data_IF_004371176264
#
_entry.id   IF_004371176264
#
_cell.length_a   1.000
_cell.length_b   1.000
_cell.length_c   1.000
_cell.angle_alpha   90.00
_cell.angle_beta   90.00
_cell.angle_gamma   90.00
#
_symmetry.space_group_name_H-M   'P 1'
#
loop_
_entity.id
_entity.type
_entity.pdbx_description
1 polymer ?
#
# COMPACT_ATOMS: atom_id res chain seq x y z
N UNK A 1 -13.72 -23.32 -43.89
CA UNK A 1 -12.85 -22.99 -42.48
C UNK A 1 -13.73 -22.04 -42.23
N UNK A 2 -14.11 -22.31 -40.80
CA UNK A 2 -14.82 -21.42 -40.70
C UNK A 2 -14.36 -20.56 -38.90
N UNK A 3 -14.02 -19.10 -40.02
CA UNK A 3 -13.13 -17.97 -39.15
C UNK A 3 -14.55 -17.40 -37.92
N UNK A 4 -14.72 -17.97 -37.15
CA UNK A 4 -14.31 -16.89 -35.61
C UNK A 4 -15.29 -15.66 -35.28
N UNK A 5 -16.06 -16.31 -34.20
CA UNK A 5 -16.99 -14.26 -33.80
C UNK A 5 -17.72 -15.21 -32.68
N UNK A 6 -16.94 -15.89 -31.70
CA UNK A 6 -17.96 -15.36 -30.28
C UNK A 6 -17.74 -14.08 -29.49
N UNK A 7 -18.64 -13.19 -30.40
CA UNK A 7 -18.97 -12.13 -29.88
C UNK A 7 -19.84 -12.31 -28.51
N UNK A 8 -19.41 -12.25 -27.81
CA UNK A 8 -20.26 -12.29 -25.99
C UNK A 8 -21.49 -10.95 -26.16
N UNK A 9 -22.20 -11.51 -26.89
CA UNK A 9 -23.50 -10.30 -26.51
C UNK A 9 -24.18 -9.62 -25.36
N UNK A 10 -23.48 -8.72 -24.69
CA UNK A 10 -24.27 -8.25 -23.50
C UNK A 10 -25.60 -8.11 -23.84
N UNK A 11 -26.56 -9.11 -23.19
CA UNK A 11 -28.03 -8.99 -23.37
C UNK A 11 -28.81 -7.96 -22.52
N UNK A 12 -28.26 -6.56 -22.65
CA UNK A 12 -28.74 -5.19 -21.87
C UNK A 12 -30.48 -4.81 -22.10
N UNK A 13 -30.89 -6.01 -22.79
CA UNK A 13 -32.35 -6.32 -23.31
C UNK A 13 -32.99 -6.50 -21.57
N UNK A 14 -32.35 -6.74 -20.55
CA UNK A 14 -32.79 -7.30 -19.15
C UNK A 14 -33.10 -5.60 -18.57
N UNK A 15 -32.62 -4.79 -19.30
CA UNK A 15 -32.49 -3.65 -18.11
C UNK A 15 -33.77 -2.72 -18.87
N UNK A 16 -34.17 -3.34 -20.04
CA UNK A 16 -35.73 -2.70 -20.78
C UNK A 16 -36.92 -3.73 -20.60
N UNK A 17 -36.65 -4.51 -20.44
CA UNK A 17 -37.87 -5.27 -20.35
C UNK A 17 -38.11 -7.01 -18.36
N UNK A 18 -37.20 -5.87 -18.20
CA UNK A 18 -37.66 -5.86 -16.44
C UNK A 18 -38.20 -5.26 -15.55
N UNK A 19 -39.44 -5.12 -14.79
CA UNK A 19 -39.74 -4.60 -13.48
C UNK A 19 -39.01 -4.99 -12.62
N UNK A 20 -38.11 -3.73 -11.78
CA UNK A 20 -37.28 -3.52 -10.63
C UNK A 20 -38.39 -2.88 -9.58
N UNK A 21 -39.07 -3.89 -8.66
CA UNK A 21 -39.97 -3.21 -7.65
C UNK A 21 -39.05 -2.19 -6.36
N UNK A 22 -37.81 -2.36 -6.26
CA UNK A 22 -37.00 -1.97 -5.46
C UNK A 22 -36.75 -0.62 -6.16
N UNK A 23 -36.46 0.44 -5.29
CA UNK A 23 -36.42 1.77 -5.45
C UNK A 23 -34.34 1.83 -6.00
N UNK A 24 -34.23 2.82 -6.57
CA UNK A 24 -32.67 2.51 -7.00
C UNK A 24 -31.58 3.07 -6.00
N UNK A 25 -30.83 1.99 -5.66
CA UNK A 25 -29.75 2.32 -4.96
C UNK A 25 -28.55 2.98 -5.38
N UNK A 26 -28.45 4.12 -5.21
CA UNK A 26 -27.18 5.13 -6.22
C UNK A 26 -25.81 5.02 -5.72
N UNK A 27 -25.58 4.65 -3.90
CA UNK A 27 -24.46 4.23 -3.89
C UNK A 27 -24.58 3.31 -2.37
N UNK A 28 -23.54 2.53 -2.58
CA UNK A 28 -23.97 1.31 -1.21
C UNK A 28 -24.35 1.82 -0.27
N UNK A 29 -25.02 1.40 0.64
CA UNK A 29 -25.32 1.29 2.10
C UNK A 29 -25.37 0.62 3.11
N UNK A 30 -24.57 1.31 4.16
CA UNK A 30 -23.86 0.33 5.06
C UNK A 30 -24.12 0.82 6.59
N UNK A 31 -24.33 0.11 7.64
CA UNK A 31 -24.55 0.13 9.03
C UNK A 31 -23.06 1.16 9.22
N UNK A 32 -23.13 1.52 10.02
CA UNK A 32 -22.03 2.75 10.98
C UNK A 32 -20.96 1.52 10.93
N UNK A 33 -19.94 1.90 11.24
CA UNK A 33 -18.31 0.66 11.32
C UNK A 33 -17.98 1.84 12.42
N UNK A 34 -17.56 1.40 13.86
CA UNK A 34 -16.75 2.44 14.63
C UNK A 34 -15.48 1.84 14.72
N UNK A 35 -14.69 2.51 15.19
CA UNK A 35 -13.41 1.64 15.74
C UNK A 35 -11.81 2.68 15.23
N UNK A 36 -10.90 2.90 15.96
CA UNK A 36 -9.62 3.73 15.51
C UNK A 36 -9.48 2.20 14.50
N UNK A 37 -8.27 3.14 13.41
CA UNK A 37 -7.73 1.72 12.84
C UNK A 37 -6.53 0.99 13.66
N UNK A 38 -5.67 1.16 14.22
CA UNK A 38 -4.68 0.72 15.20
C UNK A 38 -5.47 -0.44 15.75
N UNK A 39 -6.89 -0.31 16.45
CA UNK A 39 -7.67 -1.22 17.29
C UNK A 39 -8.04 -2.15 16.21
N UNK A 40 -8.29 -2.11 15.20
CA UNK A 40 -8.69 -2.56 13.71
C UNK A 40 -7.41 -3.91 13.60
N UNK A 41 -6.02 -3.27 13.79
CA UNK A 41 -5.01 -3.39 13.18
C UNK A 41 -4.70 -5.28 14.32
N UNK A 42 -5.14 -4.76 15.82
CA UNK A 42 -4.80 -5.24 16.79
C UNK A 42 -5.82 -6.68 16.94
N UNK A 43 -7.12 -6.23 16.40
CA UNK A 43 -8.32 -7.58 16.36
C UNK A 43 -7.57 -7.94 15.26
N UNK A 44 -6.74 -7.40 14.09
CA UNK A 44 -6.21 -8.75 12.87
C UNK A 44 -5.60 -9.51 13.24
N UNK A 45 -4.61 -8.88 14.09
CA UNK A 45 -3.52 -9.98 14.31
C UNK A 45 -3.89 -10.98 15.50
N UNK A 46 -5.10 -10.85 16.26
CA UNK A 46 -5.50 -11.96 16.78
C UNK A 46 -6.32 -13.24 15.84
N UNK A 47 -6.44 -12.73 14.89
CA UNK A 47 -6.61 -13.48 13.83
C UNK A 47 -5.90 -14.41 12.77
N UNK A 48 -4.51 -13.73 13.02
CA UNK A 48 -3.48 -15.05 12.28
C UNK A 48 -2.83 -15.74 12.62
N UNK A 49 -2.04 -16.65 12.02
CA UNK A 49 -1.66 -17.63 12.68
C UNK A 49 -0.16 -17.46 13.54
N UNK A 50 -0.12 -17.98 14.73
CA UNK A 50 1.01 -17.36 15.69
C UNK A 50 2.06 -17.34 14.77
N UNK A 51 2.90 -15.74 14.68
CA UNK A 51 4.27 -15.81 14.40
C UNK A 51 5.78 -16.94 14.97
N UNK A 52 5.77 -17.22 14.09
CA UNK A 52 7.68 -17.94 13.86
C UNK A 52 8.77 -17.34 13.23
N UNK A 53 9.56 -16.89 14.26
CA UNK A 53 10.78 -15.89 13.73
C UNK A 53 11.62 -16.88 13.23
N UNK A 54 11.79 -18.41 13.55
CA UNK A 54 12.62 -19.43 13.00
C UNK A 54 12.55 -19.68 11.26
N UNK A 55 11.28 -19.43 10.91
CA UNK A 55 10.87 -19.64 9.94
C UNK A 55 11.09 -18.49 8.63
N UNK A 56 11.81 -17.72 9.58
CA UNK A 56 12.01 -16.20 8.72
C UNK A 56 13.92 -16.19 8.69
N UNK A 57 14.22 -16.92 9.74
CA UNK A 57 15.97 -16.43 9.91
C UNK A 57 16.86 -17.69 10.60
N UNK A 58 16.24 -18.52 10.08
CA UNK A 58 17.21 -19.84 11.01
C UNK A 58 17.60 -20.90 9.14
N UNK A 59 18.93 -20.73 9.78
CA UNK A 59 19.70 -20.84 8.52
C UNK A 59 19.83 -22.40 7.72
N UNK A 60 18.86 -23.42 8.52
CA UNK A 60 19.12 -24.75 8.34
C UNK A 60 18.68 -25.70 7.33
N UNK A 61 17.75 -24.85 6.60
CA UNK A 61 17.28 -25.61 5.23
C UNK A 61 17.73 -24.54 4.39
N UNK A 62 17.68 -25.61 3.12
CA UNK A 62 17.83 -24.45 1.73
C UNK A 62 16.18 -23.72 1.52
N UNK A 63 16.69 -22.32 1.64
CA UNK A 63 15.22 -21.65 2.15
C UNK A 63 14.70 -21.41 0.70
N UNK A 64 13.58 -22.18 0.56
CA UNK A 64 12.31 -21.65 -0.44
C UNK A 64 12.07 -20.66 -0.45
N UNK A 65 12.09 -19.61 -2.43
CA UNK A 65 11.81 -18.57 -2.31
C UNK A 65 10.85 -18.06 -1.31
N UNK A 66 10.55 -16.80 -0.77
CA UNK A 66 9.30 -16.74 -0.25
C UNK A 66 9.27 -14.85 0.01
N UNK A 67 8.54 -14.48 -0.15
CA UNK A 67 8.21 -12.59 -0.15
C UNK A 67 8.20 -12.71 1.35
N UNK A 68 9.21 -11.46 1.40
CA UNK A 68 8.74 -10.82 3.37
C UNK A 68 7.42 -10.79 3.82
N UNK A 69 6.86 -10.45 4.94
CA UNK A 69 5.47 -10.32 5.43
C UNK A 69 5.63 -9.10 6.27
N UNK A 70 4.59 -8.63 6.33
CA UNK A 70 4.25 -7.15 6.73
C UNK A 70 5.33 -7.84 9.00
N UNK A 71 4.95 -8.98 9.23
CA UNK A 71 5.52 -9.37 10.87
C UNK A 71 6.98 -10.07 10.44
N UNK A 72 7.34 -9.86 9.67
CA UNK A 72 8.65 -10.48 9.46
C UNK A 72 10.01 -8.75 9.14
N UNK A 73 9.06 -7.97 8.86
CA UNK A 73 9.38 -6.73 9.02
C UNK A 73 9.87 -5.86 10.47
N UNK A 74 8.19 -6.04 11.06
CA UNK A 74 7.93 -5.37 12.31
C UNK A 74 8.62 -6.13 13.18
N UNK A 75 8.85 -7.41 13.06
CA UNK A 75 10.17 -8.08 13.57
C UNK A 75 11.50 -7.90 13.95
N UNK A 76 11.68 -7.55 12.78
CA UNK A 76 13.13 -7.08 12.53
C UNK A 76 13.72 -5.75 13.24
N UNK A 77 12.37 -4.89 12.56
CA UNK A 77 12.42 -3.63 13.72
C UNK A 77 12.41 -3.79 15.23
N UNK A 78 11.72 -4.31 15.47
CA UNK A 78 11.84 -4.87 17.18
C UNK A 78 12.57 -5.35 17.60
N UNK A 79 13.27 -6.27 17.20
CA UNK A 79 14.91 -7.27 17.89
C UNK A 79 15.99 -6.62 17.40
N UNK A 80 15.64 -5.12 16.28
CA UNK A 80 17.05 -4.55 15.78
C UNK A 80 17.54 -5.46 14.99
N UNK A 81 17.27 -6.07 14.45
CA UNK A 81 17.93 -6.60 13.40
C UNK A 81 18.19 -6.08 11.72
N UNK A 82 16.95 -4.97 11.93
CA UNK A 82 16.92 -4.38 10.43
C UNK A 82 16.25 -3.10 11.33
N UNK A 83 16.55 -1.42 10.83
CA UNK A 83 15.89 0.03 10.93
C UNK A 83 15.05 0.10 9.79
N UNK A 84 13.53 1.14 9.82
CA UNK A 84 13.38 1.48 8.91
C UNK A 84 14.63 2.44 7.75
N UNK A 85 15.40 3.41 8.32
CA UNK A 85 16.36 3.95 7.27
C UNK A 85 17.30 3.06 6.86
N UNK A 86 17.37 2.07 6.94
CA UNK A 86 18.28 1.23 6.50
C UNK A 86 16.99 0.63 5.19
N UNK A 87 16.06 0.15 5.51
CA UNK A 87 15.32 -0.60 4.52
C UNK A 87 15.26 0.73 3.71
N UNK A 88 14.66 2.08 4.03
CA UNK A 88 14.41 3.28 2.99
C UNK A 88 15.70 3.40 2.30
N UNK A 89 17.09 3.69 2.46
CA UNK A 89 18.06 3.43 1.44
C UNK A 89 17.74 2.50 0.29
N UNK A 90 17.56 1.16 0.76
CA UNK A 90 17.99 -0.16 0.16
C UNK A 90 16.63 0.51 -0.89
N UNK A 91 15.20 0.71 -0.57
CA UNK A 91 14.33 1.24 -1.65
C UNK A 91 14.58 2.17 -2.46
N UNK A 92 15.46 3.27 -2.13
CA UNK A 92 15.40 4.57 -2.31
C UNK A 92 16.55 3.78 -3.71
N UNK A 93 17.50 3.06 -3.68
CA UNK A 93 18.50 2.83 -4.16
C UNK A 93 18.13 2.01 -5.41
N UNK A 94 16.74 1.10 -4.93
CA UNK A 94 16.84 0.66 -6.10
C UNK A 94 15.44 1.56 -6.75
N UNK A 95 14.52 1.67 -6.45
CA UNK A 95 13.80 3.00 -7.35
C UNK A 95 14.57 4.35 -8.27
N UNK A 96 15.91 4.77 -7.87
CA UNK A 96 16.92 5.49 -8.65
C UNK A 96 17.22 4.83 -9.50
N UNK A 97 17.38 3.33 -9.00
CA UNK A 97 18.37 2.16 -10.59
C UNK A 97 17.33 2.44 -11.38
N UNK A 98 16.00 1.64 -11.28
CA UNK A 98 14.75 1.30 -11.79
C UNK A 98 14.75 3.06 -12.90
N UNK A 99 14.49 4.13 -12.29
CA UNK A 99 14.36 5.57 -13.04
C UNK A 99 16.10 5.78 -13.98
N UNK A 100 17.01 4.86 -13.59
CA UNK A 100 18.52 5.58 -14.67
C UNK A 100 18.35 4.28 -15.68
N UNK A 101 17.50 3.28 -15.78
CA UNK A 101 17.72 2.52 -16.65
C UNK A 101 17.64 3.34 -18.07
N UNK A 102 17.81 2.34 -19.19
CA UNK A 102 18.11 3.21 -20.96
C UNK A 102 17.16 2.04 -21.45
N UNK A 103 15.99 1.99 -21.66
CA UNK A 103 14.82 3.21 -21.77
C UNK A 103 14.47 2.98 -19.89
N UNK A 104 14.20 4.80 -19.42
CA UNK A 104 13.79 4.64 -18.00
C UNK A 104 12.29 4.04 -17.62
N UNK A 105 12.59 2.85 -16.55
CA UNK A 105 11.69 2.18 -16.38
C UNK A 105 11.23 2.24 -14.57
N UNK A 106 10.32 3.54 -14.61
CA UNK A 106 10.41 4.35 -13.74
C UNK A 106 9.28 3.40 -12.50
N UNK A 107 9.39 2.95 -11.26
CA UNK A 107 8.51 2.35 -10.22
C UNK A 107 7.63 3.17 -10.06
N UNK A 108 7.87 4.42 -10.28
CA UNK A 108 7.29 5.38 -9.29
C UNK A 108 6.78 6.89 -10.21
N UNK A 109 5.73 7.37 -10.58
CA UNK A 109 5.72 8.55 -10.79
C UNK A 109 6.05 9.96 -10.68
N UNK A 110 5.86 9.59 -9.33
CA UNK A 110 6.78 10.94 -8.26
C UNK A 110 6.96 9.96 -6.85
N UNK A 111 8.48 10.38 -6.72
CA UNK A 111 9.24 9.83 -5.63
C UNK A 111 9.98 11.24 -5.31
N UNK A 112 10.01 11.56 -3.60
CA UNK A 112 11.06 12.52 -2.36
C UNK A 112 11.47 11.67 -1.35
N UNK A 113 13.02 11.03 -2.14
CA UNK A 113 13.61 10.67 -1.34
C UNK A 113 13.96 11.20 0.26
N UNK A 114 13.60 12.06 0.35
CA UNK A 114 14.07 12.79 1.71
C UNK A 114 12.97 12.69 2.12
N UNK A 115 11.64 12.81 2.06
CA UNK A 115 10.55 12.53 2.71
C UNK A 115 10.58 10.91 3.59
N UNK A 116 10.85 10.23 2.76
CA UNK A 116 11.16 8.81 2.50
C UNK A 116 12.31 8.63 4.23
N UNK A 117 13.29 9.30 4.00
CA UNK A 117 14.58 9.21 5.10
C UNK A 117 14.07 10.33 6.59
N UNK A 118 12.90 10.98 6.21
CA UNK A 118 12.45 11.82 7.62
C UNK A 118 11.04 10.88 7.96
N UNK A 119 10.46 9.75 7.23
CA UNK A 119 9.29 9.22 7.71
C UNK A 119 10.05 8.13 8.65
N UNK A 120 11.15 7.74 8.23
CA UNK A 120 12.04 6.34 8.51
C UNK A 120 12.50 6.67 10.18
N UNK A 121 12.92 8.17 9.49
CA UNK A 121 13.92 8.58 10.95
C UNK A 121 12.76 8.91 11.83
N UNK A 122 11.53 9.02 11.96
CA UNK A 122 10.57 9.06 12.57
C UNK A 122 9.60 8.20 13.72
N UNK A 123 9.59 7.05 12.56
CA UNK A 123 9.33 5.77 13.03
C UNK A 123 10.05 4.79 13.53
N UNK A 124 11.65 5.51 13.58
CA UNK A 124 12.80 4.60 14.23
C UNK A 124 12.82 5.14 15.49
N UNK A 125 12.53 6.10 15.77
CA UNK A 125 12.57 7.63 16.86
C UNK A 125 11.61 6.60 18.13
N UNK A 126 10.54 6.40 17.37
CA UNK A 126 9.56 5.25 18.09
C UNK A 126 9.83 4.21 18.40
N UNK A 127 10.20 3.52 18.04
CA UNK A 127 10.58 1.75 18.44
C UNK A 127 12.25 2.24 19.14
N UNK A 128 12.90 3.16 19.02
CA UNK A 128 13.69 3.36 20.02
C UNK A 128 13.26 4.13 21.40
N UNK A 129 12.16 4.71 21.56
CA UNK A 129 11.47 5.24 22.35
C UNK A 129 10.20 4.10 23.44
N UNK A 130 10.56 2.46 22.50
CA UNK A 130 9.17 2.04 22.59
C UNK A 130 7.84 2.32 22.60
N UNK A 131 7.18 2.77 22.02
CA UNK A 131 6.17 3.55 22.04
C UNK A 131 6.05 3.13 20.06
N UNK A 132 6.17 2.29 19.51
CA UNK A 132 4.92 1.80 18.06
C UNK A 132 4.07 2.56 18.17
N UNK A 133 3.39 3.36 16.85
CA UNK A 133 1.85 3.24 16.76
C UNK A 133 1.03 1.75 16.54
N UNK A 134 1.62 1.17 15.67
CA UNK A 134 1.16 -0.60 15.81
C UNK A 134 2.36 -1.02 14.93
N UNK A 135 1.81 -2.59 14.20
CA UNK A 135 2.54 -3.26 14.02
C UNK A 135 2.67 -3.11 12.21
N UNK A 136 1.88 -2.43 11.57
CA UNK A 136 2.63 -1.25 10.41
C UNK A 136 3.56 -0.22 10.57
N UNK A 137 3.92 0.26 11.85
CA UNK A 137 4.94 0.86 11.79
C UNK A 137 6.54 0.41 11.34
N UNK A 138 7.08 1.92 10.38
CA UNK A 138 7.66 1.18 9.92
C UNK A 138 7.63 0.70 8.46
N UNK A 139 6.69 0.20 8.24
CA UNK A 139 6.28 -0.60 7.09
C UNK A 139 5.93 0.32 5.93
N UNK A 140 6.98 0.04 4.27
CA UNK A 140 6.75 0.56 3.51
C UNK A 140 5.12 0.08 2.53
N UNK A 141 4.51 1.29 2.12
CA UNK A 141 3.27 1.63 1.09
C UNK A 141 3.52 2.13 0.20
N UNK A 142 3.20 1.40 -1.02
CA UNK A 142 2.89 1.99 -2.12
C UNK A 142 1.68 2.90 -2.29
N UNK A 143 1.16 4.33 -2.06
CA UNK A 143 -0.32 4.78 -2.20
C UNK A 143 -0.53 4.79 -3.85
N UNK A 144 -1.67 4.71 -4.00
CA UNK A 144 -2.42 5.63 -5.52
C UNK A 144 -3.29 6.22 -5.41
N UNK A 145 -3.47 7.49 -4.41
CA UNK A 145 -4.34 8.44 -3.86
C UNK A 145 -3.78 9.71 -3.75
N UNK A 146 -4.49 10.99 -3.20
CA UNK A 146 -4.09 11.90 -2.90
C UNK A 146 -3.32 11.63 -1.42
N UNK A 147 -1.92 11.99 -1.34
CA UNK A 147 -0.84 11.60 -0.52
C UNK A 147 0.21 12.91 -0.39
N UNK A 148 -0.10 13.49 0.43
CA UNK A 148 0.36 15.42 1.04
C UNK A 148 1.94 14.82 1.68
N UNK A 149 2.63 15.04 0.86
CA UNK A 149 2.96 17.09 0.43
C UNK A 149 2.55 16.68 -1.12
N UNK A 150 2.31 15.39 -2.07
CA UNK A 150 2.65 15.09 -3.17
C UNK A 150 1.58 15.43 -4.16
N UNK A 151 2.11 15.88 -5.36
CA UNK A 151 1.05 15.96 -6.22
C UNK A 151 0.12 15.45 -6.82
N UNK A 152 -0.96 14.53 -6.70
CA UNK A 152 -2.07 13.79 -7.38
C UNK A 152 -1.60 14.38 -8.63
N UNK A 153 -1.04 13.12 -9.50
CA UNK A 153 -1.34 13.53 -11.41
C UNK A 153 -1.56 11.57 -11.46
N UNK A 154 -2.85 11.97 -11.95
CA UNK A 154 -3.64 10.80 -12.29
C UNK A 154 -3.37 10.32 -13.89
N UNK A 155 -1.93 9.81 -13.88
CA UNK A 155 -2.03 9.17 -15.02
C UNK A 155 -1.90 9.79 -16.32
N UNK A 156 -2.37 10.98 -16.63
CA UNK A 156 -2.64 12.30 -17.74
C UNK A 156 -1.64 12.95 -17.65
N UNK A 157 -1.39 13.37 -18.70
CA UNK A 157 -0.29 14.14 -18.97
C UNK A 157 -0.49 15.88 -17.94
N UNK A 158 1.15 16.28 -18.48
CA UNK A 158 1.39 17.58 -17.90
C UNK A 158 0.43 18.67 -17.33
N UNK A 159 -0.80 18.10 -18.02
CA UNK A 159 -1.85 19.36 -17.39
C UNK A 159 -3.09 18.79 -16.16
N UNK A 160 -2.54 18.96 -15.32
CA UNK A 160 -4.05 19.07 -14.74
C UNK A 160 -3.38 19.31 -12.98
N UNK A 161 -3.47 20.82 -12.44
CA UNK A 161 -3.04 21.29 -11.28
C UNK A 161 -4.04 20.91 -9.86
N UNK A 162 -5.27 21.09 -10.61
CA UNK A 162 -6.78 20.87 -9.85
C UNK A 162 -7.47 20.11 -10.70
N UNK A 163 -7.81 18.89 -10.60
CA UNK A 163 -9.16 17.97 -10.95
C UNK A 163 -9.14 17.16 -9.01
N UNK A 164 -9.95 17.46 -8.35
CA UNK A 164 -10.00 16.15 -7.58
C UNK A 164 -10.60 15.45 -8.27
N UNK A 165 -10.07 13.71 -8.38
CA UNK A 165 -10.82 12.09 -8.35
C UNK A 165 -9.81 11.97 -9.82
N UNK A 166 -9.06 12.03 -9.75
CA UNK A 166 -8.30 10.79 -10.47
C UNK A 166 -7.15 10.12 -9.78
N UNK A 167 -6.67 8.78 -9.90
CA UNK A 167 -6.25 7.63 -9.09
C UNK A 167 -4.58 7.41 -9.86
N UNK A 168 -3.95 7.68 -9.36
CA UNK A 168 -2.65 7.16 -9.54
C UNK A 168 -1.33 6.64 -8.55
N UNK A 169 -0.66 5.69 -8.73
CA UNK A 169 0.05 4.70 -7.77
C UNK A 169 1.53 5.68 -7.65
N UNK A 170 1.59 6.63 -6.56
CA UNK A 170 1.94 7.26 -5.81
C UNK A 170 2.56 7.21 -4.15
N UNK A 171 3.92 6.92 -4.78
CA UNK A 171 4.72 7.00 -3.16
C UNK A 171 4.74 5.92 -2.60
N UNK A 172 6.12 5.61 -1.85
CA UNK A 172 6.34 4.63 -0.81
C UNK A 172 6.25 5.38 0.66
N UNK A 173 4.67 5.62 0.90
CA UNK A 173 4.44 6.11 2.48
C UNK A 173 4.90 5.31 3.36
N UNK A 174 5.37 4.98 4.56
CA UNK A 174 5.11 4.60 5.69
C UNK A 174 3.96 4.89 6.61
N UNK A 175 3.56 3.96 6.78
CA UNK A 175 1.99 3.88 7.19
C UNK A 175 1.59 4.63 8.17
N UNK A 176 2.23 4.84 9.01
CA UNK A 176 2.39 6.04 10.01
C UNK A 176 1.49 7.58 9.76
N UNK A 177 1.81 8.03 8.30
CA UNK A 177 1.28 9.13 8.00
C UNK A 177 0.37 9.05 7.38
N UNK A 178 -0.18 8.25 6.50
CA UNK A 178 -1.46 7.92 6.17
C UNK A 178 -2.35 7.85 7.15
N UNK A 179 -2.19 7.81 8.35
CA UNK A 179 -3.33 7.70 9.32
C UNK A 179 -3.58 9.28 10.03
N UNK A 180 -1.95 10.51 10.05
CA UNK A 180 -2.31 11.26 10.50
C UNK A 180 -2.91 12.87 9.62
N UNK A 181 -2.97 12.13 8.71
CA UNK A 181 -3.95 12.92 7.46
C UNK A 181 -5.52 12.86 7.42
N UNK A 182 -5.96 11.59 7.70
CA UNK A 182 -7.30 11.64 7.80
C UNK A 182 -7.43 12.44 9.40
N UNK A 183 -7.35 13.15 10.55
CA UNK A 183 -7.28 13.12 11.46
C UNK A 183 -7.41 14.98 11.85
#
# INVERSE_FOLDING_TARGET
MDTSGIICYYNLQLLRNTVIPEAPMFKPEYPPQDGKPEDRVEVALKCLPQYDPASCWSGDSTPSFRYRKILDYAYANRCKIATPPVVAEHIISIIEEFSNKKPPQPLLISFNPEDVRNQAAASTKRFEEGNPLSILDGIFVAVNIDCFPHPSKAAFGSWKRNLGHGKSIHFPCLVSQAWESDS
#
